data_IF_193646856400
#
_entry.id   IF_193646856400
#
_cell.length_a   1.000
_cell.length_b   1.000
_cell.length_c   1.000
_cell.angle_alpha   90.00
_cell.angle_beta   90.00
_cell.angle_gamma   90.00
#
_symmetry.space_group_name_H-M   'P 1'
#
loop_
_entity.id
_entity.type
_entity.pdbx_description
1 polymer ?
#
# COMPACT_ATOMS: atom_id res chain seq x y z
N UNK A 1 54.75 19.07 16.75
CA UNK A 1 53.35 19.15 16.92
C UNK A 1 52.53 17.69 16.67
N UNK A 2 51.81 17.12 17.11
CA UNK A 2 51.04 15.92 17.14
C UNK A 2 49.48 16.27 16.27
N UNK A 3 49.90 14.53 15.14
CA UNK A 3 48.94 14.61 14.26
C UNK A 3 47.78 14.89 15.00
N UNK A 4 46.71 14.74 14.72
CA UNK A 4 45.22 14.74 14.64
C UNK A 4 44.69 13.04 14.33
N UNK A 5 45.01 12.31 15.15
CA UNK A 5 44.44 10.74 14.56
C UNK A 5 42.97 10.49 15.68
N UNK A 6 42.42 11.80 16.44
CA UNK A 6 41.22 11.13 17.16
C UNK A 6 40.41 11.49 16.84
N UNK A 7 39.87 11.87 15.78
CA UNK A 7 38.59 12.19 14.70
C UNK A 7 38.04 10.69 13.79
N UNK A 8 39.14 9.69 13.88
CA UNK A 8 38.88 8.66 12.84
C UNK A 8 38.02 7.86 13.77
N UNK A 9 38.61 7.43 14.85
CA UNK A 9 38.26 6.63 15.83
C UNK A 9 36.95 6.99 16.52
N UNK A 10 36.81 7.91 16.42
CA UNK A 10 35.46 8.58 16.79
C UNK A 10 34.46 8.45 16.27
N UNK A 11 34.55 8.73 14.64
CA UNK A 11 33.75 8.68 13.76
C UNK A 11 32.89 7.02 13.14
N UNK A 12 34.45 6.06 13.28
CA UNK A 12 33.83 4.74 13.38
C UNK A 12 32.95 4.26 14.65
N UNK A 13 33.52 4.50 15.84
CA UNK A 13 32.78 4.26 16.84
C UNK A 13 31.09 5.03 16.76
N UNK A 14 30.70 6.38 16.65
CA UNK A 14 29.74 6.97 16.57
C UNK A 14 29.03 6.18 15.31
N UNK A 15 29.50 5.79 14.44
CA UNK A 15 28.62 4.95 13.03
C UNK A 15 28.10 4.05 13.46
N UNK A 16 29.18 3.01 14.23
CA UNK A 16 28.14 1.61 15.12
C UNK A 16 27.59 1.68 15.70
N UNK A 17 27.66 3.16 16.72
CA UNK A 17 26.53 3.36 17.73
C UNK A 17 25.36 3.49 17.15
N UNK A 18 25.34 4.47 15.74
CA UNK A 18 24.12 5.02 15.21
C UNK A 18 23.71 4.53 14.62
N UNK A 19 24.01 2.88 13.75
CA UNK A 19 23.54 2.54 13.69
C UNK A 19 22.50 1.08 14.56
N UNK A 20 23.66 0.76 15.21
CA UNK A 20 23.04 -0.07 16.50
C UNK A 20 21.61 0.77 17.19
N UNK A 21 21.30 2.24 17.80
CA UNK A 21 20.77 3.17 17.62
C UNK A 21 19.86 2.91 17.03
N UNK A 22 19.87 2.69 16.02
CA UNK A 22 19.05 3.01 14.70
C UNK A 22 17.77 1.65 14.63
N UNK A 23 18.60 0.63 14.87
CA UNK A 23 17.93 -0.87 15.19
C UNK A 23 17.40 -0.99 16.88
N UNK A 24 17.74 -0.18 17.54
CA UNK A 24 17.11 -0.70 18.72
C UNK A 24 15.88 0.92 18.54
N UNK A 25 15.96 1.54 18.29
CA UNK A 25 14.74 2.65 17.69
C UNK A 25 13.52 1.90 16.81
N UNK A 26 14.37 1.26 15.85
CA UNK A 26 13.08 0.46 15.13
C UNK A 26 12.43 -0.56 16.06
N UNK A 27 13.40 -1.37 17.15
CA UNK A 27 12.61 -2.58 17.60
C UNK A 27 11.69 -1.55 18.74
N UNK A 28 11.98 -1.00 19.33
CA UNK A 28 10.71 -0.13 20.08
C UNK A 28 9.79 0.66 19.41
N UNK A 29 10.10 1.28 18.34
CA UNK A 29 9.08 1.61 17.65
C UNK A 29 7.89 0.37 16.86
N UNK A 30 8.43 -0.26 16.80
CA UNK A 30 7.70 -1.73 16.41
C UNK A 30 6.67 -2.86 17.69
N UNK A 31 7.67 -2.40 18.69
CA UNK A 31 6.55 -2.68 19.98
C UNK A 31 5.01 -1.58 20.57
N UNK A 32 5.80 -0.23 20.00
CA UNK A 32 4.79 0.82 20.05
C UNK A 32 3.96 0.56 18.73
N UNK A 33 4.21 0.03 17.42
CA UNK A 33 3.13 0.33 16.58
C UNK A 33 2.13 -1.07 16.84
N UNK A 34 2.49 -2.23 17.57
CA UNK A 34 1.35 -3.37 17.63
C UNK A 34 1.05 -3.30 18.92
N UNK A 35 0.88 -2.40 19.48
CA UNK A 35 0.27 -1.60 20.99
C UNK A 35 -0.60 -0.85 20.07
N UNK A 36 -0.50 0.08 19.41
CA UNK A 36 -1.16 1.05 18.42
C UNK A 36 -2.31 0.31 17.48
N UNK A 37 -1.82 -0.91 17.64
CA UNK A 37 -2.82 -1.85 16.50
C UNK A 37 -4.17 -2.36 17.35
N UNK A 38 -3.43 -2.56 18.32
CA UNK A 38 -5.04 -3.14 19.42
C UNK A 38 -5.54 -1.92 19.39
N UNK A 39 -5.33 -0.64 19.88
CA UNK A 39 -5.94 0.83 20.20
C UNK A 39 -7.00 0.97 18.82
N UNK A 40 -6.10 0.78 17.35
CA UNK A 40 -6.66 1.23 15.96
C UNK A 40 -7.88 0.56 15.99
N UNK A 41 -7.64 -0.98 16.23
CA UNK A 41 -8.98 -1.32 15.59
C UNK A 41 -10.01 -1.33 16.86
N UNK A 42 -9.83 -0.80 18.15
CA UNK A 42 -11.28 -0.44 19.19
C UNK A 42 -11.81 0.96 18.49
N UNK A 43 -11.06 1.81 18.06
CA UNK A 43 -11.21 3.29 17.18
C UNK A 43 -11.70 3.28 16.03
N UNK A 44 -11.03 1.84 14.78
CA UNK A 44 -11.19 2.12 13.31
C UNK A 44 -12.36 1.14 13.36
N UNK A 45 -12.90 0.32 14.20
CA UNK A 45 -14.12 -0.49 13.88
C UNK A 45 -14.99 0.50 13.71
N UNK A 46 -15.38 1.45 15.10
CA UNK A 46 -16.72 2.06 15.00
C UNK A 46 -16.97 3.05 13.78
N UNK A 47 -15.63 3.98 13.77
CA UNK A 47 -15.31 4.33 13.04
C UNK A 47 -15.45 3.79 11.08
N UNK A 48 -14.82 3.04 11.20
CA UNK A 48 -14.79 2.27 9.41
C UNK A 48 -16.00 1.89 9.34
N UNK A 49 -17.20 1.06 10.66
CA UNK A 49 -18.11 0.61 10.24
C UNK A 49 -19.60 1.94 10.01
N UNK A 50 -19.14 2.80 10.57
CA UNK A 50 -20.36 3.95 10.27
C UNK A 50 -19.83 4.86 9.32
N UNK A 51 -18.55 4.86 8.68
CA UNK A 51 -18.66 5.16 7.20
C UNK A 51 -19.14 4.18 6.14
N UNK A 52 -18.60 2.73 6.38
CA UNK A 52 -19.65 2.01 5.83
C UNK A 52 -20.73 1.80 4.97
N UNK A 53 -21.39 1.72 6.43
CA UNK A 53 -22.94 1.82 6.65
C UNK A 53 -23.49 3.12 5.77
N UNK A 54 -23.16 4.14 5.83
CA UNK A 54 -24.02 5.47 4.90
C UNK A 54 -23.10 5.56 3.57
N UNK A 55 -22.03 5.72 3.73
CA UNK A 55 -21.80 5.88 2.14
C UNK A 55 -21.72 4.83 1.27
N UNK A 56 -21.52 3.50 1.63
CA UNK A 56 -21.38 2.19 0.76
C UNK A 56 -22.44 2.05 -0.06
N UNK A 57 -23.79 2.00 0.84
CA UNK A 57 -24.85 1.69 0.87
C UNK A 57 -25.40 1.93 -0.43
N UNK A 58 -24.97 3.88 -0.34
CA UNK A 58 -25.41 4.33 -1.88
C UNK A 58 -24.31 4.34 -2.76
N UNK A 59 -22.82 4.33 -2.44
CA UNK A 59 -21.98 3.59 -4.02
C UNK A 59 -22.38 2.40 -4.14
N UNK A 60 -22.52 1.28 -3.42
CA UNK A 60 -22.69 0.01 -3.99
C UNK A 60 -23.76 -0.48 -4.41
N UNK A 61 -24.72 0.27 -4.23
CA UNK A 61 -26.60 0.37 -4.61
C UNK A 61 -26.30 0.82 -6.51
N UNK A 62 -25.28 2.58 -6.46
CA UNK A 62 -25.07 2.80 -7.45
C UNK A 62 -24.44 2.09 -8.72
N UNK A 63 -23.53 1.36 -8.29
CA UNK A 63 -22.50 0.08 -8.78
C UNK A 63 -23.24 -0.62 -9.51
N UNK A 64 -24.45 -1.38 -8.14
CA UNK A 64 -25.03 -2.05 -8.14
C UNK A 64 -25.97 -2.05 -9.90
N UNK A 65 -26.87 -0.92 -9.61
CA UNK A 65 -27.39 -0.29 -10.96
C UNK A 65 -26.44 -0.13 -12.08
N UNK A 66 -25.46 0.47 -11.86
CA UNK A 66 -24.80 0.47 -13.72
C UNK A 66 -24.17 -1.08 -14.42
N UNK A 67 -23.72 -1.64 -12.89
CA UNK A 67 -22.71 -3.04 -13.57
C UNK A 67 -23.66 -4.17 -13.63
N UNK A 68 -25.07 -4.50 -12.87
CA UNK A 68 -25.50 -5.65 -12.57
C UNK A 68 -24.68 -6.92 -12.02
N UNK A 69 -25.04 -7.48 -11.06
CA UNK A 69 -24.70 -8.64 -10.50
C UNK A 69 -24.20 -9.20 -11.02
N UNK A 70 -23.13 -9.33 -12.43
CA UNK A 70 -22.72 -10.24 -12.99
C UNK A 70 -21.10 -9.91 -12.76
N UNK A 71 -20.24 -11.02 -13.31
CA UNK A 71 -18.49 -11.14 -13.37
C UNK A 71 -18.10 -9.80 -13.79
N UNK A 72 -18.70 -8.44 -14.43
CA UNK A 72 -18.45 -7.61 -14.63
C UNK A 72 -18.49 -6.18 -13.38
N UNK A 73 -18.94 -6.89 -12.00
CA UNK A 73 -19.14 -6.24 -10.89
C UNK A 73 -17.30 -6.11 -10.37
N UNK A 74 -16.96 -7.46 -10.20
CA UNK A 74 -15.54 -7.27 -9.48
C UNK A 74 -14.06 -7.35 -10.46
N UNK A 75 -14.99 -7.82 -11.99
CA UNK A 75 -13.37 -7.90 -13.15
C UNK A 75 -13.45 -6.53 -14.08
N UNK A 76 -14.20 -5.93 -14.29
CA UNK A 76 -14.52 -4.35 -14.66
C UNK A 76 -13.88 -4.73 -16.25
N UNK A 77 -14.61 -4.47 -17.06
CA UNK A 77 -14.83 -4.59 -19.01
C UNK A 77 -13.37 -4.85 -19.24
N UNK A 78 -12.71 -5.43 -18.92
CA UNK A 78 -11.25 -6.17 -19.66
C UNK A 78 -11.55 -6.35 -20.88
N UNK A 79 -12.70 -6.82 -21.18
CA UNK A 79 -12.79 -7.64 -22.38
C UNK A 79 -12.71 -6.77 -24.11
N UNK A 80 -13.02 -5.67 -23.51
CA UNK A 80 -13.07 -5.05 -24.94
C UNK A 80 -11.97 -4.39 -25.64
N UNK A 81 -10.29 -4.50 -25.63
CA UNK A 81 -9.29 -4.48 -25.77
C UNK A 81 -8.85 -5.35 -26.26
N UNK A 82 -8.67 -6.98 -25.90
CA UNK A 82 -7.99 -7.84 -26.67
C UNK A 82 -8.64 -8.39 -28.12
N UNK A 83 -9.73 -8.26 -28.54
CA UNK A 83 -10.73 -8.52 -29.67
C UNK A 83 -10.40 -7.75 -30.88
N UNK A 84 -10.30 -6.70 -30.69
CA UNK A 84 -9.66 -5.31 -31.53
C UNK A 84 -8.27 -5.42 -32.03
N UNK A 85 -7.09 -5.88 -31.69
CA UNK A 85 -6.04 -6.00 -31.86
C UNK A 85 -5.73 -7.61 -32.88
N UNK A 86 -6.88 -8.68 -32.63
CA UNK A 86 -6.65 -9.97 -33.10
C UNK A 86 -7.30 -9.52 -34.80
N UNK A 87 -8.09 -8.47 -34.35
CA UNK A 87 -9.09 -8.51 -35.81
C UNK A 87 -8.42 -7.47 -37.20
N UNK A 88 -7.40 -6.60 -36.31
CA UNK A 88 -6.67 -5.55 -36.74
C UNK A 88 -5.46 -6.69 -37.71
N UNK A 89 -4.55 -7.54 -37.44
CA UNK A 89 -3.62 -8.00 -37.44
C UNK A 89 -4.13 -9.17 -39.20
N UNK A 90 -5.21 -9.58 -38.81
CA UNK A 90 -5.51 -10.58 -39.90
C UNK A 90 -5.74 -9.88 -40.90
N UNK A 91 -6.49 -8.33 -40.93
CA UNK A 91 -6.78 -7.37 -42.17
C UNK A 91 -4.83 -7.21 -43.31
N UNK A 92 -4.22 -6.84 -42.38
CA UNK A 92 -3.10 -6.56 -42.94
C UNK A 92 -2.01 -7.45 -43.66
N UNK A 93 -2.34 -9.26 -43.49
CA UNK A 93 -1.75 -10.02 -44.18
C UNK A 93 -2.49 -10.15 -45.72
N UNK A 94 -3.33 -9.45 -45.72
CA UNK A 94 -4.26 -9.86 -47.36
C UNK A 94 -4.50 -8.72 -47.94
N UNK A 95 -3.54 -7.88 -47.91
CA UNK A 95 -2.85 -7.07 -48.92
C UNK A 95 -1.69 -6.67 -49.68
#
# INVERSE_FOLDING_TARGET
MPRSETSLDSASDLSYESDEDYRLAQQEWEESMQELQQLALVLLLPWVGKFLGRKTSYWLYDRYKRVGLGRTFFLGDASHYFTTNIIQRHSMTKS
#
